data_IF_853115759014
#
_entry.id   IF_853115759014
#
_cell.length_a   1.000
_cell.length_b   1.000
_cell.length_c   1.000
_cell.angle_alpha   90.00
_cell.angle_beta   90.00
_cell.angle_gamma   90.00
#
_symmetry.space_group_name_H-M   'P 1'
#
loop_
_entity.id
_entity.type
_entity.pdbx_description
1 polymer ?
#
# COMPACT_ATOMS: atom_id res chain seq x y z
N UNK A 1 15.56 13.00 -10.62
CA UNK A 1 14.13 14.08 -10.11
C UNK A 1 13.18 14.38 -11.36
N UNK A 2 13.10 14.69 -12.48
CA UNK A 2 12.11 14.97 -13.69
C UNK A 2 11.60 13.30 -14.13
N UNK A 3 12.31 12.30 -14.13
CA UNK A 3 11.57 10.86 -14.45
C UNK A 3 11.03 10.41 -13.08
N UNK A 4 10.92 10.47 -11.55
CA UNK A 4 10.07 10.07 -10.68
C UNK A 4 9.05 11.00 -10.84
N UNK A 5 8.96 12.84 -10.93
CA UNK A 5 7.53 13.57 -10.99
C UNK A 5 6.97 13.24 -12.44
N UNK A 6 7.60 12.89 -13.50
CA UNK A 6 6.51 12.10 -15.07
C UNK A 6 6.18 10.90 -14.36
N UNK A 7 6.68 9.80 -13.91
CA UNK A 7 6.38 8.52 -13.57
C UNK A 7 4.83 8.75 -12.37
N UNK A 8 4.80 9.24 -11.60
CA UNK A 8 4.22 10.01 -10.47
C UNK A 8 2.75 10.15 -10.99
N UNK A 9 2.49 11.32 -11.99
CA UNK A 9 1.65 12.03 -13.03
C UNK A 9 1.27 11.40 -13.73
N UNK A 10 2.05 10.03 -14.60
CA UNK A 10 1.54 9.12 -15.20
C UNK A 10 0.91 7.99 -14.09
N UNK A 11 1.25 7.70 -13.26
CA UNK A 11 0.76 6.49 -12.35
C UNK A 11 -0.50 7.05 -11.80
N UNK A 12 -0.77 8.48 -11.35
CA UNK A 12 -2.23 8.88 -10.80
C UNK A 12 -2.76 9.14 -11.92
N UNK A 13 -2.82 9.13 -13.38
CA UNK A 13 -3.71 9.54 -14.03
C UNK A 13 -4.12 8.34 -14.85
N UNK A 14 -3.07 7.34 -15.10
CA UNK A 14 -3.21 5.51 -14.86
C UNK A 14 -4.45 5.50 -13.90
N UNK A 15 -4.37 5.81 -12.37
CA UNK A 15 -5.01 5.13 -11.63
C UNK A 15 -6.67 6.28 -11.80
N UNK A 16 -6.49 6.99 -12.02
CA UNK A 16 -7.79 7.52 -12.49
C UNK A 16 -8.72 7.47 -13.39
N UNK A 17 -8.00 7.33 -14.51
CA UNK A 17 -9.11 6.80 -16.04
C UNK A 17 -9.38 5.13 -15.47
N UNK A 18 -8.44 4.08 -15.13
CA UNK A 18 -8.81 2.79 -14.99
C UNK A 18 -9.68 2.79 -13.51
N UNK A 19 -10.16 3.68 -12.57
CA UNK A 19 -10.85 3.58 -11.19
C UNK A 19 -11.50 2.67 -11.03
N UNK A 20 -12.95 2.50 -11.95
CA UNK A 20 -13.61 1.94 -11.99
C UNK A 20 -13.35 0.29 -12.60
N UNK A 21 -12.65 -0.01 -13.33
CA UNK A 21 -11.85 -1.11 -13.74
C UNK A 21 -11.00 -2.00 -12.93
N UNK A 22 -10.36 -1.03 -12.00
CA UNK A 22 -9.42 -1.84 -10.95
C UNK A 22 -10.12 -2.12 -9.87
N UNK A 23 -11.92 -1.21 -9.37
CA UNK A 23 -12.37 -1.36 -8.39
C UNK A 23 -13.08 -2.95 -8.74
N UNK A 24 -13.31 -3.15 -10.34
CA UNK A 24 -14.50 -4.27 -10.40
C UNK A 24 -13.03 -5.91 -10.57
N UNK A 25 -12.01 -5.55 -11.37
CA UNK A 25 -10.86 -6.28 -10.87
C UNK A 25 -10.51 -7.03 -9.21
N UNK A 26 -10.66 -5.84 -8.40
CA UNK A 26 -10.02 -6.03 -7.22
C UNK A 26 -11.63 -6.85 -6.12
N UNK A 27 -12.50 -6.71 -6.97
CA UNK A 27 -13.43 -7.46 -6.22
C UNK A 27 -13.90 -8.45 -6.95
N UNK A 28 -14.05 -9.11 -8.07
CA UNK A 28 -13.41 -9.99 -8.80
C UNK A 28 -13.03 -10.56 -10.03
N UNK A 29 -11.77 -10.87 -10.23
CA UNK A 29 -11.16 -10.75 -11.75
C UNK A 29 -12.15 -11.64 -12.93
N UNK A 30 -12.13 -12.95 -11.79
CA UNK A 30 -12.98 -13.75 -13.13
C UNK A 30 -14.96 -13.23 -13.76
N UNK A 31 -15.21 -12.57 -12.58
CA UNK A 31 -17.00 -11.57 -12.59
C UNK A 31 -16.15 -10.09 -13.52
N UNK A 32 -14.96 -9.39 -13.68
CA UNK A 32 -14.65 -8.29 -14.60
C UNK A 32 -14.64 -9.13 -15.79
N UNK A 33 -13.73 -10.40 -16.02
CA UNK A 33 -13.74 -10.69 -17.18
C UNK A 33 -14.32 -11.26 -18.24
N UNK A 34 -15.94 -11.79 -17.83
CA UNK A 34 -17.31 -12.17 -17.88
C UNK A 34 -17.71 -10.48 -18.33
N UNK A 35 -17.86 -9.55 -17.63
CA UNK A 35 -18.36 -8.16 -17.79
C UNK A 35 -17.98 -7.24 -18.83
N UNK A 36 -16.79 -8.24 -19.71
CA UNK A 36 -15.59 -7.19 -20.96
C UNK A 36 -14.86 -6.66 -20.67
N UNK A 37 -14.14 -6.79 -18.86
CA UNK A 37 -12.88 -5.82 -18.56
C UNK A 37 -11.94 -6.39 -19.52
N UNK A 38 -11.65 -5.82 -19.74
CA UNK A 38 -10.04 -6.35 -20.72
C UNK A 38 -8.61 -6.53 -19.05
N UNK A 39 -8.95 -7.25 -18.40
CA UNK A 39 -8.24 -7.84 -17.26
C UNK A 39 -6.28 -7.70 -17.61
N UNK A 40 -5.94 -8.72 -18.25
CA UNK A 40 -5.04 -8.94 -18.53
C UNK A 40 -4.29 -7.48 -19.15
N UNK A 41 -5.18 -6.74 -19.96
CA UNK A 41 -4.60 -5.66 -20.40
C UNK A 41 -3.85 -4.38 -18.98
N UNK A 42 -4.68 -4.45 -18.32
CA UNK A 42 -4.70 -3.58 -17.36
C UNK A 42 -4.10 -4.09 -16.08
N UNK A 43 -3.76 -5.42 -15.93
CA UNK A 43 -2.63 -5.64 -15.27
C UNK A 43 -1.41 -5.41 -15.65
N UNK A 44 -1.38 -5.56 -17.67
CA UNK A 44 0.16 -5.78 -17.68
C UNK A 44 0.41 -3.97 -17.19
N UNK A 45 -0.60 -3.27 -17.85
CA UNK A 45 -0.30 -1.79 -17.63
C UNK A 45 0.50 -1.50 -16.04
N UNK A 46 -0.70 -1.87 -15.60
CA UNK A 46 -0.05 -1.92 -13.96
C UNK A 46 1.40 -2.71 -13.39
N UNK A 47 1.15 -3.62 -14.02
CA UNK A 47 2.69 -4.56 -13.89
C UNK A 47 4.19 -3.68 -14.69
N UNK A 48 3.98 -2.73 -15.68
CA UNK A 48 5.00 -2.09 -16.15
C UNK A 48 4.94 -1.09 -15.37
N UNK A 49 3.71 -0.01 -14.82
CA UNK A 49 3.95 0.92 -14.48
C UNK A 49 4.96 0.96 -12.70
N UNK A 50 4.32 -0.40 -11.78
CA UNK A 50 4.88 -0.84 -10.70
C UNK A 50 6.65 -1.12 -10.89
N UNK A 51 6.66 -1.82 -11.86
CA UNK A 51 8.22 -2.10 -12.40
C UNK A 51 9.11 -1.15 -12.19
N UNK A 52 8.64 0.08 -12.98
CA UNK A 52 9.11 1.20 -13.25
C UNK A 52 8.96 1.91 -12.33
N UNK A 53 8.65 2.44 -11.45
CA UNK A 53 8.43 2.66 -9.90
C UNK A 53 9.15 1.93 -8.88
N UNK A 54 9.34 0.75 -8.99
CA UNK A 54 10.11 0.08 -8.18
C UNK A 54 11.59 0.08 -8.59
N UNK A 55 12.23 0.02 -9.82
CA UNK A 55 13.89 0.36 -10.58
C UNK A 55 13.74 1.40 -9.91
N UNK A 56 12.82 2.40 -10.42
CA UNK A 56 13.79 3.66 -9.77
C UNK A 56 14.19 3.90 -8.24
N UNK A 57 13.08 3.67 -7.23
CA UNK A 57 12.81 3.64 -6.21
C UNK A 57 14.31 2.60 -5.68
N UNK A 58 14.54 1.65 -5.97
CA UNK A 58 15.54 1.57 -5.34
C UNK A 58 16.69 1.47 -5.37
N UNK A 59 17.21 2.72 -6.11
CA UNK A 59 18.69 3.07 -6.11
C UNK A 59 18.38 4.54 -5.11
N UNK A 60 17.29 4.97 -4.79
CA UNK A 60 16.88 5.93 -3.76
C UNK A 60 17.21 5.36 -2.54
N UNK A 61 16.48 4.54 -2.10
CA UNK A 61 16.16 4.05 -0.61
C UNK A 61 16.50 2.51 -0.46
N UNK A 62 16.83 2.10 -1.38
CA UNK A 62 17.33 0.51 -1.52
C UNK A 62 16.29 -0.57 -1.52
N UNK A 63 16.49 -1.78 -1.62
CA UNK A 63 15.49 -2.98 -2.18
C UNK A 63 15.04 -3.29 -0.73
N UNK A 64 15.73 -3.35 0.55
CA UNK A 64 15.28 -4.13 1.81
C UNK A 64 13.91 -3.08 1.95
N UNK A 65 14.11 -1.69 2.11
CA UNK A 65 12.59 -1.03 2.69
C UNK A 65 11.94 -0.74 1.91
N UNK A 66 12.28 -1.22 0.20
CA UNK A 66 11.00 -1.23 -0.69
C UNK A 66 10.14 -2.62 -1.18
N UNK A 67 10.87 -3.55 -0.74
CA UNK A 67 10.21 -4.74 -0.03
C UNK A 67 8.98 -4.84 0.83
N UNK A 68 9.20 -4.00 1.89
CA UNK A 68 8.37 -3.95 3.31
C UNK A 68 7.21 -2.94 3.11
N UNK A 69 8.20 -1.84 2.63
CA UNK A 69 6.63 -0.78 2.22
C UNK A 69 6.05 -1.35 1.16
N UNK A 70 5.94 -1.58 -0.20
CA UNK A 70 4.25 -2.10 -1.10
C UNK A 70 4.33 -3.34 -0.21
N UNK A 71 4.03 -4.17 0.78
CA UNK A 71 3.38 -5.50 1.19
C UNK A 71 2.63 -4.62 2.62
N UNK A 72 3.67 -4.28 3.42
CA UNK A 72 3.28 -4.09 4.83
C UNK A 72 2.14 -2.52 5.16
N UNK A 73 2.44 -1.61 4.26
CA UNK A 73 1.58 -0.40 4.67
C UNK A 73 0.11 -0.71 3.97
N UNK A 74 0.03 -1.17 2.72
CA UNK A 74 -0.87 -1.53 1.96
C UNK A 74 -2.32 -3.09 3.42
N UNK A 75 -0.95 -3.73 3.75
CA UNK A 75 -1.78 -4.45 4.56
C UNK A 75 -2.47 -3.96 5.35
N UNK A 76 -1.53 -2.94 5.85
CA UNK A 76 -2.08 -2.17 7.25
C UNK A 76 -3.56 -1.36 7.10
N UNK A 77 -3.56 -0.79 5.50
CA UNK A 77 -4.70 -0.35 5.28
C UNK A 77 -5.61 -0.67 4.99
N UNK A 78 -5.64 -2.21 4.33
CA UNK A 78 -6.91 -3.14 3.77
C UNK A 78 -7.37 -3.54 4.79
N UNK A 79 -6.39 -3.76 6.29
CA UNK A 79 -7.38 -4.10 7.76
C UNK A 79 -8.16 -2.81 8.18
N UNK A 80 -8.17 -1.88 7.81
CA UNK A 80 -9.47 -1.06 8.33
C UNK A 80 -10.71 -1.36 7.30
N UNK A 81 -10.51 -1.89 6.19
CA UNK A 81 -12.15 -2.29 5.78
C UNK A 81 -13.39 -1.44 5.75
N UNK A 82 -12.55 0.11 4.99
CA UNK A 82 -13.05 1.31 5.00
C UNK A 82 -13.50 1.51 3.48
N UNK A 83 -13.32 0.43 2.20
CA UNK A 83 -13.44 0.95 1.13
C UNK A 83 -12.23 1.08 0.01
N UNK A 84 -12.27 0.95 -1.20
CA UNK A 84 -11.28 0.93 -1.90
C UNK A 84 -10.41 2.41 -1.90
N UNK A 85 -11.08 3.74 -2.36
CA UNK A 85 -10.35 4.81 -1.48
C UNK A 85 -9.87 4.89 -0.34
N UNK A 86 -10.67 4.85 0.34
CA UNK A 86 -9.64 5.08 1.81
C UNK A 86 -8.49 4.27 2.19
N UNK A 87 -8.72 2.86 1.40
CA UNK A 87 -7.56 1.92 1.67
C UNK A 87 -6.50 2.66 0.88
N UNK A 88 -6.31 2.71 -0.31
CA UNK A 88 -5.80 3.58 -1.24
C UNK A 88 -5.04 4.27 -0.61
N UNK A 89 -5.92 5.82 0.19
CA UNK A 89 -5.29 7.09 0.63
C UNK A 89 -4.51 6.32 2.19
N UNK A 90 -5.09 5.91 3.02
CA UNK A 90 -4.81 5.37 4.01
C UNK A 90 -2.83 4.38 4.03
N UNK A 91 -2.97 3.70 2.85
CA UNK A 91 -1.60 2.74 2.38
C UNK A 91 -0.77 3.73 2.14
N UNK A 92 -1.08 5.27 1.36
CA UNK A 92 -0.38 6.08 0.83
C UNK A 92 0.36 6.77 2.34
N UNK A 93 -0.76 7.10 3.08
CA UNK A 93 -0.38 8.14 4.83
C UNK A 93 0.66 6.86 5.53
N UNK A 94 0.50 5.93 5.54
CA UNK A 94 1.22 4.42 6.28
C UNK A 94 2.35 4.50 6.09
N UNK A 95 2.57 4.35 4.69
CA UNK A 95 3.87 4.34 3.86
C UNK A 95 4.50 5.63 4.36
N UNK A 96 3.88 6.88 4.09
CA UNK A 96 4.82 8.25 4.44
C UNK A 96 4.70 8.23 6.04
N UNK A 97 4.00 7.84 6.94
CA UNK A 97 4.38 7.59 8.22
C UNK A 97 5.42 6.35 8.67
N UNK A 98 5.81 5.36 8.28
CA UNK A 98 6.52 4.56 8.29
C UNK A 98 7.93 5.22 7.74
N UNK A 99 7.60 5.68 6.88
CA UNK A 99 9.05 6.65 6.38
C UNK A 99 9.69 7.48 6.83
N UNK A 100 8.84 8.45 7.61
CA UNK A 100 9.30 9.34 8.32
C UNK A 100 9.83 9.25 9.32
N UNK A 101 8.61 8.34 10.67
CA UNK A 101 9.28 7.65 12.06
C UNK A 101 10.60 6.59 11.94
N UNK A 102 10.84 5.71 10.54
CA UNK A 102 11.57 4.96 10.40
C UNK A 102 12.90 5.69 10.18
N UNK A 103 13.25 6.66 9.35
CA UNK A 103 14.07 7.31 9.27
C UNK A 103 14.84 7.81 10.52
N UNK A 104 13.19 9.04 10.81
CA UNK A 104 13.70 10.12 12.04
C UNK A 104 14.91 8.94 13.37
N UNK A 105 13.89 7.64 13.58
CA UNK A 105 14.32 7.17 14.84
C UNK A 105 15.37 5.93 14.06
N UNK A 106 15.93 5.87 12.64
CA UNK A 106 17.41 5.29 12.00
C UNK A 106 18.52 6.22 12.74
N UNK A 107 18.16 7.63 12.79
CA UNK A 107 18.90 8.88 12.63
C UNK A 107 19.22 8.56 14.44
N UNK A 108 18.24 8.82 15.33
CA UNK A 108 18.81 9.04 16.75
C UNK A 108 19.78 7.55 16.95
N UNK A 109 18.90 6.33 16.43
CA UNK A 109 19.47 4.98 17.15
C UNK A 109 21.09 4.75 16.59
N UNK A 110 21.43 5.50 15.20
CA UNK A 110 22.48 4.71 14.69
C UNK A 110 22.58 3.63 13.69
N UNK A 111 21.27 3.21 13.36
CA UNK A 111 20.88 1.59 12.84
C UNK A 111 21.24 1.95 11.17
N UNK A 112 21.35 0.84 10.91
CA UNK A 112 21.01 0.86 9.29
C UNK A 112 19.02 1.22 9.05
N UNK A 113 18.99 2.15 8.34
CA UNK A 113 17.72 2.81 7.78
C UNK A 113 16.95 1.82 7.19
N UNK A 114 17.54 1.27 6.70
CA UNK A 114 16.98 0.25 5.60
C UNK A 114 16.10 -0.88 6.32
N UNK A 115 16.66 -1.87 7.63
CA UNK A 115 16.04 -2.53 8.34
C UNK A 115 14.99 -1.83 9.99
N UNK A 116 15.64 -0.41 9.79
CA UNK A 116 14.92 0.07 10.99
C UNK A 116 12.96 0.78 10.35
N UNK A 117 13.24 1.01 9.05
CA UNK A 117 12.13 1.42 8.34
C UNK A 117 10.87 0.61 7.74
N UNK A 118 11.92 -0.88 7.77
CA UNK A 118 11.27 -1.72 7.82
C UNK A 118 10.49 -2.53 9.42
N UNK A 119 11.16 -2.20 10.11
CA UNK A 119 10.44 -2.75 11.40
C UNK A 119 9.48 -1.68 11.79
N UNK A 120 9.58 -0.74 11.69
CA UNK A 120 8.32 0.64 12.02
C UNK A 120 7.54 0.00 10.87
N UNK A 121 7.59 -0.36 9.57
CA UNK A 121 6.78 -1.09 8.96
C UNK A 121 5.23 -2.29 9.22
N UNK A 122 6.57 -2.98 10.16
CA UNK A 122 5.68 -3.97 10.55
C UNK A 122 5.15 -3.60 12.14
N UNK A 123 5.69 -3.01 12.76
CA UNK A 123 5.36 -2.26 14.18
C UNK A 123 3.58 -1.39 14.14
N UNK A 124 3.37 -0.82 12.94
CA UNK A 124 2.30 -0.14 12.46
C UNK A 124 1.31 -1.16 11.83
N UNK A 125 1.70 -2.02 11.00
CA UNK A 125 0.82 -3.37 10.69
C UNK A 125 0.16 -4.20 12.53
N UNK A 126 1.36 -4.74 13.15
CA UNK A 126 1.06 -5.22 14.41
C UNK A 126 -0.18 -4.11 15.36
N UNK A 127 0.25 -2.91 15.19
CA UNK A 127 -0.78 -1.92 15.89
C UNK A 127 -2.03 -1.94 15.11
N UNK A 128 -2.33 -1.83 13.90
CA UNK A 128 -3.58 -1.70 13.36
C UNK A 128 -4.22 -3.10 13.65
N UNK A 129 -3.10 -4.47 13.74
CA UNK A 129 -4.20 -5.77 14.24
C UNK A 129 -4.52 -5.89 15.14
N UNK A 130 -4.09 -5.28 16.35
CA UNK A 130 -4.39 -5.27 17.40
C UNK A 130 -5.28 -4.24 17.65
N UNK A 131 -5.82 -3.15 17.10
CA UNK A 131 -6.49 -2.05 16.99
C UNK A 131 -7.85 -2.75 16.70
N UNK A 132 -7.89 -3.63 15.50
CA UNK A 132 -8.95 -3.98 14.75
C UNK A 132 -9.27 -5.41 15.34
N UNK A 133 -8.51 -6.32 16.30
CA UNK A 133 -9.06 -7.17 17.33
C UNK A 133 -9.69 -7.03 18.21
N UNK A 134 -9.12 -5.75 18.85
CA UNK A 134 -9.56 -5.37 20.15
C UNK A 134 -11.32 -5.05 19.46
N UNK A 135 -11.74 -4.58 18.20
CA UNK A 135 -12.51 -3.61 17.99
C UNK A 135 -13.33 -4.92 17.59
N UNK A 136 -12.97 -5.75 17.38
CA UNK A 136 -14.11 -6.97 16.69
C UNK A 136 -14.57 -7.56 18.20
N UNK A 137 -13.67 -8.02 19.39
CA UNK A 137 -14.17 -8.54 20.13
C UNK A 137 -15.14 -7.76 20.87
N UNK A 138 -15.03 -5.75 21.25
CA UNK A 138 -16.04 -5.40 21.59
C UNK A 138 -17.08 -5.10 20.62
N UNK A 139 -17.39 -5.39 19.40
CA UNK A 139 -18.67 -5.78 18.57
C UNK A 139 -18.71 -7.23 19.04
N UNK A 140 -18.31 -8.00 19.17
CA UNK A 140 -18.78 -9.49 19.71
C UNK A 140 -20.06 -9.19 20.85
N UNK A 141 -18.75 -9.08 22.10
CA UNK A 141 -19.87 -8.55 23.46
C UNK A 141 -21.12 -7.56 23.27
N UNK A 142 -20.99 -6.68 22.25
CA UNK A 142 -22.51 -5.81 22.34
C UNK A 142 -23.34 -6.59 21.76
N UNK A 143 -23.11 -7.69 20.87
CA UNK A 143 -24.07 -8.99 20.02
C UNK A 143 -24.44 -9.76 21.07
N UNK A 144 -24.09 -9.89 22.29
CA UNK A 144 -24.86 -11.07 23.72
C UNK A 144 -25.27 -10.17 24.77
N UNK A 145 -25.95 -9.36 24.20
CA UNK A 145 -27.07 -8.41 25.36
C UNK A 145 -28.31 -7.77 24.48
#
# INVERSE_FOLDING_TARGET
MISIAALTILSVLTLYFLYNSLLYIAYDEEAARVAGVKVDFINYIFAILMAAAVSISIKIVGVLVLSAMIALPVASALQLEKGFRTTLLCSIGFSLLAMVIGLFGSYYLNVAPGGFVSLTSVAILLVVLVIKNIRTILRRMQFSK
#
